data_IF_269902879807
#
_entry.id   IF_269902879807
#
_cell.length_a   1.000
_cell.length_b   1.000
_cell.length_c   1.000
_cell.angle_alpha   90.00
_cell.angle_beta   90.00
_cell.angle_gamma   90.00
#
_symmetry.space_group_name_H-M   'P 1'
#
loop_
_entity.id
_entity.type
_entity.pdbx_description
1 polymer ?
#
# COMPACT_ATOMS: atom_id res chain seq x y z
N UNK A 1 13.47 7.15 11.59
CA UNK A 1 12.61 8.37 10.49
C UNK A 1 13.48 9.55 10.52
N UNK A 2 12.78 9.87 8.98
CA UNK A 2 13.42 11.58 8.73
C UNK A 2 13.36 12.10 10.07
N UNK A 3 14.22 13.04 10.55
CA UNK A 3 14.12 14.34 11.58
C UNK A 3 13.56 15.35 11.00
N UNK A 4 13.65 16.18 11.94
CA UNK A 4 13.11 17.66 11.82
C UNK A 4 14.78 18.65 11.65
N UNK A 5 15.67 18.17 11.41
CA UNK A 5 16.45 18.82 11.07
C UNK A 5 16.45 19.90 9.70
N UNK A 6 17.39 21.50 9.38
CA UNK A 6 17.65 21.88 8.00
C UNK A 6 18.09 20.82 7.61
N UNK A 7 19.42 20.02 7.10
CA UNK A 7 19.86 19.77 6.29
C UNK A 7 18.72 18.75 5.62
N UNK A 8 17.55 18.06 6.34
CA UNK A 8 16.53 16.93 5.77
C UNK A 8 15.87 17.01 5.27
N UNK A 9 15.21 18.90 5.60
CA UNK A 9 14.19 19.45 5.43
C UNK A 9 15.09 20.48 3.88
N UNK A 10 16.02 20.79 3.97
CA UNK A 10 16.67 21.13 2.51
C UNK A 10 16.76 19.70 1.13
N UNK A 11 16.93 18.87 2.19
CA UNK A 11 17.26 17.47 1.34
C UNK A 11 15.99 16.82 0.77
N UNK A 12 14.74 16.95 1.55
CA UNK A 12 13.03 16.79 0.83
C UNK A 12 13.06 17.57 -0.24
N UNK A 13 13.23 18.75 0.08
CA UNK A 13 12.68 19.37 -0.59
C UNK A 13 13.27 19.74 -1.77
N UNK A 14 14.70 19.44 -1.84
CA UNK A 14 15.70 19.47 -3.14
C UNK A 14 15.35 18.33 -3.90
N UNK A 15 14.85 17.62 -3.43
CA UNK A 15 14.84 16.09 -4.03
C UNK A 15 13.91 16.05 -4.88
N UNK A 16 12.66 16.39 -3.66
CA UNK A 16 10.96 17.28 -4.55
C UNK A 16 11.31 17.60 -5.99
N UNK A 17 11.96 18.57 -5.73
CA UNK A 17 12.11 19.49 -6.65
C UNK A 17 13.10 19.14 -8.12
N UNK A 18 14.10 18.13 -7.57
CA UNK A 18 14.49 17.55 -8.75
C UNK A 18 13.65 16.38 -9.37
N UNK A 19 13.10 15.80 -8.50
CA UNK A 19 12.43 14.57 -9.17
C UNK A 19 11.28 15.61 -10.12
N UNK A 20 10.01 16.21 -9.42
CA UNK A 20 9.38 17.03 -10.82
C UNK A 20 10.04 17.74 -11.89
N UNK A 21 10.77 18.58 -11.41
CA UNK A 21 11.81 19.01 -12.77
C UNK A 21 12.46 17.91 -13.88
N UNK A 22 12.29 16.59 -13.60
CA UNK A 22 13.28 16.00 -14.54
C UNK A 22 12.29 15.77 -15.42
N UNK A 23 10.74 15.67 -15.63
CA UNK A 23 10.13 15.57 -16.62
C UNK A 23 9.91 16.46 -17.84
N UNK A 24 9.77 17.76 -17.08
CA UNK A 24 9.50 19.08 -17.70
C UNK A 24 11.39 19.27 -18.45
N UNK A 25 11.80 19.25 -17.88
CA UNK A 25 13.26 19.75 -18.20
C UNK A 25 13.59 18.76 -19.11
N UNK A 26 13.52 17.54 -19.46
CA UNK A 26 13.34 16.22 -20.19
C UNK A 26 12.80 16.72 -21.57
N UNK A 27 11.77 17.39 -21.56
CA UNK A 27 10.90 17.23 -22.55
C UNK A 27 11.37 18.78 -23.17
N UNK A 28 11.76 19.30 -22.42
CA UNK A 28 12.08 21.22 -23.13
C UNK A 28 13.30 20.91 -23.96
N UNK A 29 14.32 20.00 -23.13
CA UNK A 29 15.42 19.92 -23.54
C UNK A 29 15.05 19.21 -25.12
N UNK A 30 14.47 18.09 -25.03
CA UNK A 30 14.46 17.25 -26.32
C UNK A 30 13.41 18.15 -27.51
N UNK A 31 12.72 18.87 -27.11
CA UNK A 31 12.22 19.83 -27.65
C UNK A 31 13.19 21.00 -28.61
N UNK A 32 13.86 21.42 -27.42
CA UNK A 32 15.20 22.21 -27.97
C UNK A 32 16.01 21.96 -28.49
N UNK A 33 16.89 20.87 -28.26
CA UNK A 33 17.69 20.29 -28.66
C UNK A 33 18.30 20.34 -30.45
N UNK A 34 16.70 20.24 -31.24
CA UNK A 34 17.31 20.02 -32.69
C UNK A 34 17.55 22.14 -33.57
N UNK A 35 17.56 22.54 -32.48
CA UNK A 35 17.31 23.93 -32.78
C UNK A 35 18.72 24.59 -31.98
N UNK A 36 19.95 23.81 -31.35
CA UNK A 36 20.51 24.31 -30.68
C UNK A 36 21.82 24.18 -31.64
N UNK A 37 22.73 25.40 -31.41
CA UNK A 37 23.78 25.74 -32.09
C UNK A 37 24.63 24.15 -32.47
N UNK A 38 25.22 23.79 -33.30
CA UNK A 38 26.08 22.78 -33.60
C UNK A 38 27.23 22.53 -32.58
N UNK A 39 27.89 23.36 -31.93
CA UNK A 39 28.93 23.54 -31.02
C UNK A 39 27.92 22.58 -29.93
N UNK A 40 26.95 23.02 -29.75
CA UNK A 40 26.76 21.81 -28.63
C UNK A 40 26.04 20.29 -28.51
N UNK A 41 26.29 20.04 -30.12
CA UNK A 41 26.35 18.59 -30.29
C UNK A 41 26.96 17.63 -29.14
N UNK A 42 28.27 18.08 -29.41
CA UNK A 42 29.14 17.15 -28.48
C UNK A 42 29.13 17.95 -26.83
N UNK A 43 28.81 18.78 -26.49
CA UNK A 43 28.37 19.15 -24.95
C UNK A 43 28.01 18.31 -23.90
N UNK A 44 26.93 17.61 -24.51
CA UNK A 44 26.05 16.34 -23.78
C UNK A 44 26.19 15.32 -24.34
N UNK A 45 26.95 13.99 -23.55
CA UNK A 45 26.92 12.76 -23.47
C UNK A 45 25.77 11.88 -24.24
N UNK A 46 25.86 11.12 -25.10
CA UNK A 46 25.07 10.67 -25.98
C UNK A 46 24.00 9.58 -25.31
N UNK A 47 24.53 8.86 -23.99
CA UNK A 47 23.68 8.10 -23.04
C UNK A 47 22.50 9.35 -22.29
N UNK A 48 23.26 10.47 -22.02
CA UNK A 48 22.25 11.52 -21.07
C UNK A 48 21.45 12.10 -22.25
N UNK A 49 21.70 11.87 -23.89
CA UNK A 49 20.75 12.64 -24.72
C UNK A 49 19.73 10.97 -24.44
N UNK A 50 20.12 10.13 -24.34
CA UNK A 50 18.90 9.35 -24.40
C UNK A 50 17.93 9.24 -23.22
N UNK A 51 18.62 9.30 -22.47
CA UNK A 51 18.24 9.36 -21.24
C UNK A 51 16.78 10.13 -21.12
N UNK A 52 17.21 11.49 -21.28
CA UNK A 52 16.63 12.53 -21.00
C UNK A 52 15.47 12.63 -22.63
N UNK A 53 15.68 12.07 -23.65
CA UNK A 53 14.96 11.62 -24.40
C UNK A 53 13.22 10.46 -23.99
N UNK A 54 14.17 9.59 -23.60
CA UNK A 54 13.13 8.42 -22.88
C UNK A 54 12.26 8.84 -21.74
N UNK A 55 12.75 10.00 -20.92
CA UNK A 55 12.14 10.61 -19.75
C UNK A 55 11.05 11.75 -20.20
N UNK A 56 11.40 12.03 -21.70
CA UNK A 56 10.48 13.28 -22.15
C UNK A 56 9.49 12.45 -22.74
N UNK A 57 9.51 11.66 -23.38
CA UNK A 57 8.61 10.30 -23.62
C UNK A 57 7.89 9.99 -22.33
N UNK A 58 8.01 9.08 -21.69
CA UNK A 58 7.45 8.83 -20.03
C UNK A 58 6.44 9.83 -19.84
N UNK A 59 7.05 11.08 -19.36
CA UNK A 59 6.63 12.31 -18.51
C UNK A 59 5.21 13.02 -19.58
N UNK A 60 5.33 12.60 -21.54
CA UNK A 60 4.12 12.73 -21.81
C UNK A 60 3.01 11.57 -21.96
N UNK A 61 3.64 10.39 -22.21
CA UNK A 61 2.95 9.37 -22.56
C UNK A 61 2.51 8.83 -21.40
N UNK A 62 3.05 8.69 -20.70
CA UNK A 62 2.73 8.23 -19.26
C UNK A 62 1.74 9.36 -17.53
N UNK A 63 2.83 10.71 -17.90
CA UNK A 63 2.27 11.37 -16.82
C UNK A 63 1.53 12.20 -17.10
N UNK A 64 1.48 13.39 -18.28
CA UNK A 64 0.32 14.45 -18.63
C UNK A 64 -0.25 13.25 -18.84
N UNK A 65 -0.32 12.11 -19.90
CA UNK A 65 -1.80 10.90 -20.16
C UNK A 65 -2.03 11.23 -19.06
N UNK A 66 -2.00 10.28 -17.78
CA UNK A 66 -2.71 9.96 -16.83
C UNK A 66 -3.06 11.18 -15.84
N UNK A 67 -2.45 12.08 -15.84
CA UNK A 67 -3.27 13.27 -15.22
C UNK A 67 -3.95 13.57 -15.82
N UNK A 68 -4.26 14.04 -17.26
CA UNK A 68 -5.64 13.98 -18.00
C UNK A 68 -6.48 13.25 -17.95
N UNK A 69 -6.55 11.64 -18.10
CA UNK A 69 -7.16 10.50 -18.05
C UNK A 69 -7.90 10.69 -16.60
N UNK A 70 -7.08 10.56 -15.64
CA UNK A 70 -7.83 10.76 -14.36
C UNK A 70 -8.77 11.60 -14.20
N UNK A 71 -8.65 13.30 -14.83
CA UNK A 71 -9.85 13.62 -14.61
C UNK A 71 -10.82 13.69 -15.64
N UNK A 72 -10.98 12.50 -16.27
CA UNK A 72 -11.63 12.66 -17.26
C UNK A 72 -12.92 11.35 -16.47
N UNK A 73 -14.49 11.12 -16.85
CA UNK A 73 -15.32 10.46 -16.90
C UNK A 73 -14.60 8.76 -17.96
N UNK A 74 -14.61 7.62 -16.89
CA UNK A 74 -13.77 6.98 -17.38
C UNK A 74 -14.24 6.53 -19.40
N UNK A 75 -13.94 6.35 -20.22
CA UNK A 75 -14.00 5.87 -21.19
C UNK A 75 -13.00 5.24 -22.01
N UNK A 76 -12.81 3.86 -22.31
CA UNK A 76 -11.31 2.92 -22.57
C UNK A 76 -10.99 3.48 -23.90
N UNK A 77 -9.71 3.38 -24.59
CA UNK A 77 -9.23 2.92 -25.76
C UNK A 77 -9.88 1.50 -26.26
N UNK A 78 -10.23 1.32 -27.69
CA UNK A 78 -9.87 -0.57 -28.25
C UNK A 78 -9.04 -1.45 -27.72
N UNK A 79 -9.18 -2.09 -27.03
CA UNK A 79 -7.95 -3.01 -26.64
C UNK A 79 -7.09 -3.67 -27.96
N UNK A 80 -5.78 -3.78 -28.16
CA UNK A 80 -4.89 -4.66 -28.76
C UNK A 80 -5.44 -5.63 -29.24
N UNK A 81 -5.07 -6.09 -30.45
CA UNK A 81 -5.75 -7.76 -31.01
C UNK A 81 -5.03 -8.49 -29.99
N UNK A 82 -5.79 -9.90 -29.55
CA UNK A 82 -4.98 -10.80 -29.15
C UNK A 82 -3.74 -11.52 -29.09
N UNK A 83 -3.36 -11.50 -30.80
CA UNK A 83 -2.83 -12.27 -31.68
C UNK A 83 -0.91 -11.15 -31.51
N UNK A 84 -1.48 -9.80 -31.17
CA UNK A 84 -0.24 -8.94 -31.27
C UNK A 84 0.35 -9.01 -30.03
N UNK A 85 -0.49 -9.16 -28.99
CA UNK A 85 -0.43 -9.21 -27.24
C UNK A 85 0.52 -10.83 -26.96
N UNK A 86 0.02 -11.37 -27.78
CA UNK A 86 0.77 -13.03 -27.03
C UNK A 86 2.14 -13.24 -28.24
N UNK A 87 2.04 -11.91 -29.01
CA UNK A 87 3.80 -12.22 -29.72
C UNK A 87 4.87 -11.26 -29.17
N UNK A 88 4.06 -10.37 -28.47
CA UNK A 88 4.90 -9.30 -27.93
C UNK A 88 5.58 -10.21 -25.92
N UNK A 89 4.39 -10.88 -26.20
CA UNK A 89 4.75 -11.59 -24.47
C UNK A 89 5.33 -12.64 -24.73
N UNK A 90 5.56 -13.39 -26.07
CA UNK A 90 6.15 -14.61 -26.32
C UNK A 90 8.17 -14.20 -26.36
N UNK A 91 8.42 -12.77 -26.91
CA UNK A 91 9.47 -12.43 -27.13
C UNK A 91 10.16 -11.79 -26.00
N UNK A 92 9.47 -11.69 -25.39
CA UNK A 92 10.11 -10.86 -23.98
C UNK A 92 10.02 -11.80 -22.80
N UNK A 93 9.72 -13.44 -22.93
CA UNK A 93 9.85 -14.40 -22.26
C UNK A 93 11.37 -15.20 -23.12
N UNK A 94 11.45 -15.22 -23.88
CA UNK A 94 12.43 -15.95 -24.69
C UNK A 94 13.58 -15.23 -24.31
N UNK A 95 13.40 -14.16 -24.19
CA UNK A 95 14.76 -12.92 -23.76
C UNK A 95 15.15 -13.18 -22.43
N UNK A 96 14.39 -13.52 -21.56
CA UNK A 96 13.88 -13.99 -20.08
C UNK A 96 15.01 -14.56 -19.59
N UNK A 97 16.34 -14.76 -19.34
CA UNK A 97 17.18 -16.24 -18.99
C UNK A 97 16.58 -16.46 -17.40
N UNK A 98 16.68 -16.45 -16.50
CA UNK A 98 16.15 -17.13 -14.72
C UNK A 98 15.00 -16.67 -14.47
N UNK A 99 13.63 -17.06 -14.87
CA UNK A 99 12.78 -16.29 -14.16
C UNK A 99 12.40 -16.61 -13.32
N UNK A 100 12.94 -16.85 -11.55
CA UNK A 100 13.14 -17.15 -10.91
C UNK A 100 13.46 -15.78 -10.41
N UNK A 101 14.71 -15.48 -10.34
CA UNK A 101 15.69 -14.45 -10.39
C UNK A 101 14.60 -13.43 -10.57
N UNK A 102 14.60 -13.79 -12.12
CA UNK A 102 13.88 -12.09 -12.47
C UNK A 102 12.39 -11.41 -11.83
N UNK A 103 11.50 -12.39 -11.50
CA UNK A 103 10.20 -12.57 -10.96
C UNK A 103 10.44 -11.28 -9.42
N UNK A 104 11.63 -12.40 -8.87
CA UNK A 104 12.19 -11.84 -7.25
C UNK A 104 12.55 -10.58 -7.68
N UNK A 105 13.54 -10.11 -8.53
CA UNK A 105 14.04 -8.78 -8.56
C UNK A 105 13.04 -7.92 -8.66
N UNK A 106 11.76 -8.43 -9.49
CA UNK A 106 10.81 -7.22 -9.78
C UNK A 106 9.44 -7.08 -8.77
N UNK A 107 9.83 -8.27 -7.67
CA UNK A 107 9.59 -8.12 -6.59
C UNK A 107 10.35 -7.98 -5.59
N UNK A 108 11.59 -7.49 -5.32
CA UNK A 108 12.15 -6.50 -4.31
C UNK A 108 13.28 -7.82 -3.83
N UNK A 109 13.56 -8.52 -4.27
CA UNK A 109 14.31 -9.70 -4.06
C UNK A 109 13.49 -10.64 -3.20
N UNK A 110 12.11 -10.69 -3.12
CA UNK A 110 11.31 -11.88 -2.40
C UNK A 110 11.59 -13.19 -3.08
N UNK A 111 11.93 -13.77 -2.23
CA UNK A 111 11.61 -15.55 -2.45
C UNK A 111 10.29 -15.62 -3.44
N UNK A 112 10.51 -16.41 -4.68
CA UNK A 112 9.94 -16.82 -5.26
C UNK A 112 8.85 -17.46 -4.98
N UNK A 113 8.59 -18.14 -4.13
CA UNK A 113 7.81 -19.32 -3.30
C UNK A 113 6.82 -18.17 -2.54
N UNK A 114 6.99 -17.03 -2.12
CA UNK A 114 6.14 -16.24 -1.23
C UNK A 114 5.41 -15.51 -2.69
N UNK A 115 5.89 -15.55 -3.92
CA UNK A 115 5.36 -14.47 -5.23
C UNK A 115 4.02 -15.50 -5.39
N UNK A 116 2.81 -14.83 -5.52
CA UNK A 116 1.51 -15.65 -5.72
C UNK A 116 1.36 -15.34 -7.65
N UNK A 117 0.75 -16.16 -8.06
CA UNK A 117 0.00 -16.19 -9.44
C UNK A 117 -0.25 -14.95 -10.18
N UNK A 118 -1.27 -14.17 -8.71
CA UNK A 118 -1.56 -13.02 -9.35
C UNK A 118 -0.92 -11.83 -8.97
N UNK A 119 0.17 -11.70 -8.22
CA UNK A 119 1.23 -10.84 -8.11
C UNK A 119 1.77 -10.87 -9.54
N UNK A 120 2.39 -11.72 -10.11
CA UNK A 120 2.56 -12.26 -11.79
C UNK A 120 1.35 -11.78 -12.61
N UNK A 121 0.37 -12.21 -12.33
CA UNK A 121 -0.27 -11.48 -13.76
C UNK A 121 -0.52 -9.93 -13.62
N UNK A 122 -0.93 -9.36 -12.28
CA UNK A 122 -0.59 -7.90 -11.91
C UNK A 122 0.68 -7.31 -12.81
N UNK A 123 2.03 -7.88 -12.85
CA UNK A 123 3.01 -7.36 -12.90
C UNK A 123 2.96 -7.55 -14.69
N UNK A 124 2.17 -8.87 -15.39
CA UNK A 124 1.90 -8.62 -16.13
C UNK A 124 0.69 -7.77 -16.85
N UNK A 125 -0.32 -7.77 -16.68
CA UNK A 125 -1.14 -6.61 -16.75
C UNK A 125 -0.94 -5.42 -17.00
N UNK A 126 0.23 -5.07 -16.41
CA UNK A 126 0.78 -3.63 -15.90
C UNK A 126 1.56 -3.65 -17.14
N UNK A 127 2.27 -4.76 -17.24
CA UNK A 127 3.59 -3.96 -18.36
C UNK A 127 3.17 -4.64 -19.50
N UNK A 128 2.18 -5.27 -20.05
CA UNK A 128 1.35 -5.84 -21.11
C UNK A 128 0.25 -5.43 -21.50
N UNK A 129 -0.63 -5.44 -21.42
CA UNK A 129 -2.52 -5.44 -21.03
C UNK A 129 -2.97 -3.57 -21.15
N UNK A 130 -2.51 -2.63 -19.86
CA UNK A 130 -2.90 -1.76 -19.67
C UNK A 130 -4.25 -1.50 -19.13
N UNK A 131 -4.70 -2.88 -19.13
CA UNK A 131 -6.69 -3.10 -18.53
C UNK A 131 -6.68 -2.95 -17.29
N UNK A 132 -8.40 -2.73 -16.74
CA UNK A 132 -8.80 -2.94 -15.36
C UNK A 132 -8.99 -4.65 -15.04
N UNK A 133 -8.81 -4.85 -13.44
CA UNK A 133 -9.01 -5.96 -13.16
C UNK A 133 -10.51 -6.52 -12.90
N UNK A 134 -11.27 -6.29 -14.17
CA UNK A 134 -12.69 -6.20 -13.62
C UNK A 134 -13.58 -7.18 -15.20
N UNK A 135 -12.32 -7.07 -16.02
CA UNK A 135 -13.15 -7.80 -17.46
C UNK A 135 -13.27 -9.32 -17.71
N UNK A 136 -13.74 -9.92 -17.87
CA UNK A 136 -13.92 -11.29 -17.98
C UNK A 136 -13.15 -11.73 -19.40
N UNK A 137 -13.08 -10.80 -20.35
CA UNK A 137 -12.69 -11.27 -21.68
C UNK A 137 -11.33 -11.50 -21.32
N UNK A 138 -10.10 -10.97 -21.14
CA UNK A 138 -8.69 -10.98 -20.56
C UNK A 138 -8.73 -11.99 -19.48
N UNK A 139 -8.96 -12.70 -18.44
CA UNK A 139 -8.78 -13.55 -18.09
C UNK A 139 -7.65 -14.89 -18.25
N UNK A 140 -8.51 -15.06 -19.71
CA UNK A 140 -8.28 -16.46 -20.22
C UNK A 140 -6.59 -16.21 -21.10
N UNK A 141 -6.25 -15.16 -21.08
CA UNK A 141 -5.47 -14.45 -21.41
C UNK A 141 -4.14 -14.26 -20.94
N UNK A 142 -4.20 -14.01 -19.40
CA UNK A 142 -3.66 -13.83 -18.07
C UNK A 142 -3.17 -15.50 -17.86
N UNK A 143 -4.03 -16.64 -18.10
CA UNK A 143 -3.18 -17.92 -18.21
C UNK A 143 -2.12 -18.24 -18.54
N UNK A 144 -1.63 -17.91 -19.03
CA UNK A 144 -0.11 -18.25 -19.95
C UNK A 144 1.27 -19.17 -19.00
N UNK A 145 1.78 -19.63 -19.72
CA UNK A 145 2.30 -20.83 -18.71
C UNK A 145 3.45 -19.99 -17.66
N UNK A 146 3.64 -18.46 -17.51
CA UNK A 146 4.43 -17.81 -16.70
C UNK A 146 3.99 -17.58 -15.40
N UNK A 147 2.17 -17.39 -15.74
CA UNK A 147 1.56 -16.71 -14.51
C UNK A 147 1.32 -18.86 -13.52
N UNK A 148 1.35 -19.31 -14.30
CA UNK A 148 1.25 -20.83 -13.74
C UNK A 148 2.29 -21.14 -12.44
N UNK A 149 3.37 -20.25 -13.15
CA UNK A 149 5.09 -20.52 -12.08
C UNK A 149 5.30 -19.82 -10.49
N UNK A 150 3.97 -18.65 -10.51
CA UNK A 150 3.54 -18.17 -9.22
C UNK A 150 2.81 -19.71 -8.57
N UNK A 151 3.84 -19.93 -7.38
CA UNK A 151 3.52 -21.34 -6.72
C UNK A 151 1.45 -22.05 -6.88
N UNK A 152 0.78 -20.84 -6.60
CA UNK A 152 -0.86 -21.26 -5.81
C UNK A 152 -1.61 -19.92 -6.47
N UNK A 153 -2.45 -20.13 -7.36
CA UNK A 153 -3.80 -19.51 -7.55
C UNK A 153 -4.44 -18.90 -6.37
N UNK A 154 -4.26 -17.31 -6.06
CA UNK A 154 -4.84 -16.48 -5.17
C UNK A 154 -6.36 -16.59 -5.35
N UNK A 155 -7.25 -16.45 -3.82
CA UNK A 155 -8.23 -16.60 -3.60
C UNK A 155 -9.31 -15.09 -4.26
N UNK A 156 -8.38 -14.02 -4.64
CA UNK A 156 -8.89 -12.94 -5.25
C UNK A 156 -8.50 -12.41 -7.05
N UNK A 157 -9.42 -12.21 -7.56
CA UNK A 157 -9.04 -11.64 -9.07
C UNK A 157 -8.28 -10.55 -8.70
N UNK A 158 -8.04 -9.74 -8.01
CA UNK A 158 -8.35 -8.10 -7.81
C UNK A 158 -7.49 -7.73 -7.04
N UNK A 159 -6.71 -8.74 -5.90
CA UNK A 159 -6.36 -8.04 -4.50
C UNK A 159 -5.47 -8.74 -4.23
N UNK A 160 -3.73 -8.33 -4.67
CA UNK A 160 -2.49 -8.88 -4.18
C UNK A 160 -2.08 -8.86 -3.02
N UNK A 161 -1.91 -10.13 -1.76
CA UNK A 161 -1.63 -10.29 -0.89
C UNK A 161 -0.10 -10.92 -0.63
N UNK A 162 0.42 -10.93 0.00
CA UNK A 162 1.52 -11.78 0.69
C UNK A 162 1.06 -13.09 2.03
N UNK A 163 1.64 -14.18 1.41
CA UNK A 163 0.83 -15.42 2.77
C UNK A 163 1.75 -16.45 3.49
N UNK A 164 2.07 -16.43 4.14
CA UNK A 164 2.71 -17.04 4.94
C UNK A 164 1.58 -18.45 5.79
N UNK A 165 1.60 -19.25 5.78
CA UNK A 165 0.87 -20.35 6.13
C UNK A 165 1.19 -20.52 8.12
N UNK A 166 -0.51 -20.72 8.55
CA UNK A 166 -0.58 -20.79 9.77
C UNK A 166 -0.19 -22.41 10.05
N UNK A 167 0.41 -22.08 11.28
CA UNK A 167 0.75 -23.46 11.23
C UNK A 167 1.05 -23.87 13.39
N UNK A 168 1.07 -22.78 14.18
CA UNK A 168 0.83 -22.47 15.52
C UNK A 168 -1.00 -23.20 15.74
N UNK A 169 -0.55 -24.13 16.68
CA UNK A 169 -1.29 -24.38 17.54
C UNK A 169 -2.42 -23.72 18.58
N UNK A 170 -1.67 -22.94 18.97
CA UNK A 170 -2.12 -22.15 20.41
C UNK A 170 -2.28 -20.67 20.04
N UNK A 171 -2.18 -19.88 19.41
CA UNK A 171 -2.10 -18.40 18.72
C UNK A 171 -3.18 -18.45 17.16
N UNK A 172 -3.16 -16.91 17.11
CA UNK A 172 -3.95 -17.12 15.56
C UNK A 172 -3.43 -16.32 14.58
N UNK A 173 -4.42 -16.48 13.46
CA UNK A 173 -3.05 -15.99 12.23
C UNK A 173 -3.55 -14.61 12.18
N UNK A 174 -2.47 -13.79 11.82
CA UNK A 174 -2.59 -12.24 11.37
C UNK A 174 -3.21 -11.83 9.81
N UNK A 175 -3.92 -11.37 9.92
CA UNK A 175 -4.23 -10.20 8.36
C UNK A 175 -3.74 -8.80 8.85
N UNK A 176 -2.80 -8.38 8.12
CA UNK A 176 -1.78 -7.46 7.97
C UNK A 176 -2.36 -6.70 6.96
N UNK A 177 -2.95 -5.36 7.50
CA UNK A 177 -2.76 -4.01 5.99
C UNK A 177 -2.01 -2.49 6.68
N UNK A 178 -1.46 -2.08 5.46
CA UNK A 178 -0.55 -1.61 5.54
C UNK A 178 -0.65 -0.20 5.43
N UNK A 179 -0.01 1.02 5.51
CA UNK A 179 -0.53 2.32 5.22
C UNK A 179 0.05 3.08 4.01
N UNK A 180 -0.47 4.22 3.43
CA UNK A 180 0.07 5.35 2.43
C UNK A 180 1.36 4.95 2.42
N UNK A 181 2.40 4.55 1.18
CA UNK A 181 3.87 4.76 1.23
C UNK A 181 4.21 3.80 -0.05
N UNK A 182 5.14 2.82 0.11
CA UNK A 182 5.85 2.29 -0.88
C UNK A 182 5.03 0.64 -1.20
N UNK A 183 4.25 0.31 -0.38
CA UNK A 183 3.81 -1.28 -0.71
C UNK A 183 4.19 -1.79 1.32
N UNK A 184 4.18 -3.18 1.12
CA UNK A 184 4.92 -3.93 2.25
C UNK A 184 6.29 -3.80 2.93
N UNK A 185 7.12 -3.41 1.62
CA UNK A 185 8.29 -3.11 2.04
C UNK A 185 9.00 -2.14 3.14
N UNK A 186 8.29 -1.50 3.76
CA UNK A 186 9.07 -1.14 4.94
C UNK A 186 8.88 -1.89 6.05
N UNK A 187 7.34 -2.37 6.16
CA UNK A 187 6.92 -3.63 6.99
C UNK A 187 7.89 -4.85 7.22
N UNK A 188 8.33 -5.41 5.98
CA UNK A 188 8.96 -6.23 5.49
C UNK A 188 9.61 -7.38 7.14
N UNK A 189 10.91 -6.13 7.67
CA UNK A 189 11.18 -6.75 8.78
C UNK A 189 10.65 -6.30 9.62
N UNK A 190 9.78 -5.82 10.12
CA UNK A 190 8.09 -6.57 11.33
C UNK A 190 8.24 -7.42 11.14
N UNK A 191 7.46 -7.90 10.02
CA UNK A 191 6.85 -9.44 9.54
C UNK A 191 7.58 -10.33 9.39
N UNK A 192 8.92 -10.74 9.74
CA UNK A 192 9.55 -11.50 9.97
C UNK A 192 10.36 -11.54 10.76
N UNK A 193 10.39 -10.37 11.91
CA UNK A 193 10.17 -10.65 13.43
C UNK A 193 9.25 -11.07 14.41
N UNK A 194 7.82 -11.41 13.62
CA UNK A 194 6.71 -12.04 14.39
C UNK A 194 7.33 -13.11 14.50
N UNK A 195 7.79 -14.09 13.87
CA UNK A 195 7.99 -15.39 13.58
C UNK A 195 9.42 -15.52 14.25
N UNK A 196 9.99 -14.98 14.54
CA UNK A 196 11.88 -15.13 14.63
C UNK A 196 11.96 -15.29 16.55
N UNK A 197 12.56 -16.55 16.58
CA UNK A 197 13.15 -17.14 17.37
C UNK A 197 12.24 -17.89 17.77
N UNK A 198 10.75 -18.73 17.41
CA UNK A 198 10.04 -19.65 17.20
C UNK A 198 10.61 -20.85 17.16
N UNK A 199 10.06 -22.30 18.16
CA UNK A 199 10.32 -23.38 17.56
C UNK A 199 9.44 -24.06 16.79
N UNK A 200 9.73 -24.12 15.58
CA UNK A 200 8.77 -24.63 14.91
C UNK A 200 7.91 -26.09 15.49
N UNK A 201 8.66 -26.79 15.82
CA UNK A 201 7.99 -28.19 15.87
C UNK A 201 6.84 -28.17 17.16
N UNK A 202 7.54 -27.00 18.36
CA UNK A 202 6.58 -26.36 19.42
C UNK A 202 5.38 -25.79 19.33
N UNK A 203 5.82 -24.66 18.78
CA UNK A 203 5.09 -23.54 18.99
C UNK A 203 4.30 -23.17 17.24
N UNK A 204 4.69 -23.94 16.45
CA UNK A 204 4.64 -23.77 14.49
C UNK A 204 4.77 -22.01 14.90
N UNK A 205 4.56 -22.07 13.43
CA UNK A 205 4.44 -20.25 12.87
C UNK A 205 2.46 -19.81 13.24
N UNK A 206 3.13 -18.66 13.42
CA UNK A 206 1.76 -17.40 12.93
C UNK A 206 1.68 -17.02 11.51
N UNK A 207 0.73 -17.82 10.96
CA UNK A 207 0.13 -17.24 9.99
C UNK A 207 0.23 -15.74 9.37
N UNK A 208 0.40 -15.46 8.35
CA UNK A 208 0.39 -13.91 8.09
C UNK A 208 -0.05 -13.72 6.86
N UNK A 209 -1.36 -12.82 6.66
CA UNK A 209 -1.78 -12.53 5.13
C UNK A 209 -1.48 -11.20 5.69
N UNK A 210 -0.49 -10.56 4.50
CA UNK A 210 -0.53 -9.13 4.31
C UNK A 210 -0.84 -8.25 2.98
N UNK A 211 -1.95 -7.86 3.07
CA UNK A 211 -2.94 -7.42 1.36
C UNK A 211 -2.02 -5.89 1.26
N UNK A 212 -1.38 -6.19 -0.07
CA UNK A 212 -0.69 -5.19 -0.43
C UNK A 212 -1.64 -4.40 -1.21
N UNK A 213 -2.19 -3.28 -1.04
CA UNK A 213 -2.83 -2.44 -1.28
C UNK A 213 -2.21 -1.01 -2.34
N UNK A 214 -2.02 -1.53 -3.50
CA UNK A 214 -1.49 -1.18 -4.62
C UNK A 214 -1.66 0.55 -4.92
N UNK A 215 -3.75 0.82 -4.45
CA UNK A 215 -3.73 2.74 -5.31
C UNK A 215 -2.88 3.16 -3.83
N UNK A 216 -2.62 2.68 -3.01
CA UNK A 216 -1.91 3.53 -1.67
C UNK A 216 -0.42 3.28 -1.51
N UNK A 217 0.10 2.90 -2.76
CA UNK A 217 1.74 2.10 -2.83
C UNK A 217 2.63 2.86 -3.76
N UNK A 218 1.92 3.86 -4.33
CA UNK A 218 2.37 4.68 -5.63
C UNK A 218 2.74 3.80 -6.66
N UNK A 219 1.96 3.23 -7.23
CA UNK A 219 2.02 2.50 -8.02
C UNK A 219 0.89 2.80 -9.03
N UNK A 220 1.52 3.04 -10.50
CA UNK A 220 0.43 2.89 -11.65
C UNK A 220 -0.51 1.71 -11.70
N UNK A 221 -1.68 1.82 -11.14
CA UNK A 221 -2.92 1.21 -10.74
C UNK A 221 -3.87 1.51 -10.97
N UNK A 222 -5.10 0.64 -11.31
CA UNK A 222 -6.49 0.84 -11.00
C UNK A 222 -6.98 1.41 -9.36
N UNK A 223 -8.17 2.24 -9.90
CA UNK A 223 -8.76 3.07 -8.62
C UNK A 223 -8.82 1.80 -7.26
N UNK A 224 -9.05 2.42 -5.95
CA UNK A 224 -9.35 1.60 -4.75
C UNK A 224 -11.10 1.06 -4.72
N UNK A 225 -10.98 -0.04 -4.74
CA UNK A 225 -12.06 -0.83 -4.61
C UNK A 225 -13.19 -0.21 -3.98
N UNK A 226 -14.82 -0.37 -3.72
CA UNK A 226 -15.29 0.27 -2.34
C UNK A 226 -15.49 -0.89 -1.28
N UNK A 227 -15.88 -0.18 -0.34
CA UNK A 227 -16.01 -1.08 0.22
C UNK A 227 -16.64 -2.59 0.73
N UNK A 228 -17.72 -2.87 0.13
CA UNK A 228 -18.43 -4.07 0.10
C UNK A 228 -17.31 -5.08 -0.84
N UNK A 229 -16.61 -4.40 -1.95
CA UNK A 229 -16.01 -5.40 -2.92
C UNK A 229 -14.96 -5.91 -2.52
N UNK A 230 -14.50 -4.25 -1.48
CA UNK A 230 -12.77 -4.85 -1.13
C UNK A 230 -13.30 -6.03 0.31
N UNK A 231 -14.48 -5.81 1.14
CA UNK A 231 -14.50 -6.62 2.13
C UNK A 231 -14.56 -8.13 1.68
N UNK A 232 -15.70 -8.45 0.46
CA UNK A 232 -16.04 -9.78 -0.27
C UNK A 232 -14.42 -10.18 -0.61
N UNK A 233 -13.68 -9.69 -1.23
CA UNK A 233 -12.22 -9.97 -1.51
C UNK A 233 -12.16 -10.85 -0.31
N UNK A 234 -11.29 -10.08 0.44
CA UNK A 234 -11.21 -10.17 1.70
C UNK A 234 -11.85 -11.47 2.20
N UNK A 235 -12.79 -11.63 2.49
CA UNK A 235 -13.80 -12.88 2.67
C UNK A 235 -13.19 -13.75 2.39
N UNK A 236 -13.16 -14.00 0.90
CA UNK A 236 -12.58 -15.07 -0.26
C UNK A 236 -11.21 -15.58 0.05
N UNK A 237 -9.99 -14.55 0.68
CA UNK A 237 -8.92 -14.88 0.72
C UNK A 237 -8.89 -15.14 1.71
N UNK A 238 -9.60 -15.08 3.21
CA UNK A 238 -9.32 -15.51 4.53
C UNK A 238 -9.96 -16.80 4.49
N UNK A 239 -11.59 -17.50 3.93
CA UNK A 239 -11.96 -18.64 3.55
C UNK A 239 -11.04 -19.70 3.31
N UNK A 240 -10.17 -18.99 2.01
CA UNK A 240 -9.19 -20.43 1.01
C UNK A 240 -8.22 -20.25 2.24
N UNK A 241 -7.46 -19.67 3.00
CA UNK A 241 -6.62 -19.98 3.55
C UNK A 241 -6.86 -20.62 5.49
N UNK A 242 -7.87 -20.45 5.29
CA UNK A 242 -8.59 -20.98 6.11
C UNK A 242 -8.18 -20.22 7.62
N UNK A 243 -8.57 -18.95 7.71
CA UNK A 243 -8.41 -18.19 8.99
C UNK A 243 -9.41 -17.95 9.40
N UNK A 244 -10.38 -18.61 9.80
CA UNK A 244 -11.70 -18.39 10.24
C UNK A 244 -11.93 -17.93 11.39
N UNK A 245 -10.70 -17.95 12.51
CA UNK A 245 -10.26 -16.56 13.46
C UNK A 245 -9.23 -16.25 13.12
N UNK A 246 -9.04 -14.72 13.31
CA UNK A 246 -7.79 -13.83 13.10
C UNK A 246 -7.89 -12.77 13.77
N UNK A 247 -6.38 -12.47 13.76
CA UNK A 247 -6.08 -11.06 14.48
C UNK A 247 -6.08 -10.05 13.40
N UNK A 248 -6.26 -8.70 13.53
CA UNK A 248 -6.60 -7.85 12.92
C UNK A 248 -5.51 -6.39 13.17
N UNK A 249 -4.07 -6.60 11.94
CA UNK A 249 -3.42 -5.48 12.50
C UNK A 249 -3.57 -4.47 11.34
N UNK A 250 -3.43 -3.11 12.27
CA UNK A 250 -3.62 -2.37 10.41
C UNK A 250 -3.17 -1.03 11.48
N UNK A 251 -2.32 -0.31 10.33
CA UNK A 251 -0.96 0.81 10.31
C UNK A 251 -2.09 2.09 9.40
N UNK A 252 -2.09 3.35 9.86
CA UNK A 252 -2.14 4.53 8.76
C UNK A 252 -3.50 4.08 8.64
N UNK A 253 -3.35 4.29 7.23
CA UNK A 253 -4.51 3.99 6.00
C UNK A 253 -5.55 2.73 6.20
N UNK A 254 -4.36 1.41 6.40
CA UNK A 254 -4.58 0.42 6.45
C UNK A 254 -6.02 -0.02 8.14
N UNK A 255 -6.02 1.08 8.89
CA UNK A 255 -7.07 0.96 9.89
C UNK A 255 -8.24 1.41 9.21
N UNK A 256 -8.21 2.14 8.07
CA UNK A 256 -9.22 2.54 7.62
C UNK A 256 -10.31 1.00 6.97
N UNK A 257 -9.31 0.29 6.48
CA UNK A 257 -9.80 -1.22 5.83
C UNK A 257 -9.91 -1.97 6.89
N UNK A 258 -9.44 -2.18 7.86
CA UNK A 258 -9.99 -2.56 9.68
C UNK A 258 -10.87 -2.22 9.85
N UNK A 259 -11.72 -0.89 9.54
CA UNK A 259 -12.88 -0.48 9.81
C UNK A 259 -13.98 -0.88 9.14
N UNK A 260 -13.42 -1.21 7.71
CA UNK A 260 -14.64 -1.80 6.90
C UNK A 260 -14.71 -3.28 7.48
N UNK A 261 -13.67 -3.60 7.81
CA UNK A 261 -13.91 -5.10 8.07
C UNK A 261 -15.04 -5.59 9.63
N UNK A 262 -14.63 -4.55 10.80
CA UNK A 262 -15.63 -4.45 12.15
C UNK A 262 -16.67 -3.90 11.39
N UNK A 263 -16.98 -3.43 10.63
CA UNK A 263 -18.74 -2.79 10.11
C UNK A 263 -19.28 -3.90 9.24
N UNK A 264 -18.46 -4.81 9.19
CA UNK A 264 -19.31 -6.27 8.22
C UNK A 264 -19.58 -7.46 9.51
N UNK A 265 -20.41 -7.60 9.59
CA UNK A 265 -20.91 -8.20 11.22
C UNK A 265 -20.15 -9.77 10.57
N UNK A 266 -20.08 -10.60 9.19
CA UNK A 266 -19.89 -11.64 9.34
C UNK A 266 -18.01 -11.63 9.55
N UNK A 267 -17.33 -10.65 8.94
CA UNK A 267 -16.30 -10.01 9.31
C UNK A 267 -15.61 -10.34 10.37
N UNK A 268 -16.64 -9.18 11.43
CA UNK A 268 -16.45 -8.62 12.41
C UNK A 268 -16.37 -9.93 13.59
N UNK A 269 -17.48 -10.17 13.09
CA UNK A 269 -17.32 -12.33 13.70
C UNK A 269 -16.15 -13.40 14.10
N UNK A 270 -15.42 -12.76 12.90
CA UNK A 270 -13.75 -13.99 12.75
C UNK A 270 -12.84 -12.78 13.48
N UNK A 271 -12.99 -12.03 13.94
CA UNK A 271 -11.86 -10.68 14.40
C UNK A 271 -11.73 -11.08 15.54
N UNK A 272 -10.60 -11.55 16.31
CA UNK A 272 -10.51 -11.88 17.34
C UNK A 272 -10.32 -10.84 18.54
N UNK A 273 -9.18 -10.32 18.04
CA UNK A 273 -8.36 -9.22 18.66
C UNK A 273 -8.26 -7.97 17.58
N UNK A 274 -8.09 -7.50 17.65
CA UNK A 274 -7.61 -5.63 17.09
C UNK A 274 -6.61 -4.99 17.21
N UNK A 275 -5.06 -4.72 16.41
CA UNK A 275 -4.02 -4.08 16.70
C UNK A 275 -4.49 -2.74 16.01
N UNK A 276 -4.22 -1.72 16.37
CA UNK A 276 -3.99 -0.44 15.61
C UNK A 276 -2.79 0.39 15.73
N UNK A 277 -2.22 0.90 14.32
CA UNK A 277 -0.74 1.24 14.99
C UNK A 277 -1.20 2.94 14.09
N UNK A 278 -1.11 3.94 14.96
CA UNK A 278 -1.52 5.44 14.24
C UNK A 278 -2.77 5.54 13.35
N UNK A 279 -3.53 5.26 14.56
CA UNK A 279 -4.81 5.25 13.21
C UNK A 279 -5.55 6.01 13.30
N UNK A 280 -5.27 6.25 11.53
CA UNK A 280 -6.52 7.48 10.67
C UNK A 280 -7.59 7.19 11.37
N UNK A 281 -8.60 6.22 11.26
CA UNK A 281 -9.95 6.20 11.05
C UNK A 281 -10.64 6.54 12.58
N UNK A 282 -9.63 6.52 13.99
CA UNK A 282 -10.55 7.00 15.06
C UNK A 282 -10.49 8.64 14.93
N UNK A 283 -11.35 9.25 15.18
CA UNK A 283 -11.72 10.38 15.28
C UNK A 283 -11.72 11.47 13.95
N UNK A 284 -11.52 10.12 13.05
CA UNK A 284 -11.54 10.93 11.79
C UNK A 284 -13.11 12.08 10.90
N UNK A 285 -14.25 12.25 11.90
CA UNK A 285 -14.50 13.39 11.97
C UNK A 285 -14.37 14.77 12.09
N UNK A 286 -12.88 14.45 12.85
CA UNK A 286 -12.63 15.59 13.61
C UNK A 286 -11.42 16.11 12.26
N UNK A 287 -11.23 17.91 12.33
CA UNK A 287 -10.44 18.15 11.07
C UNK A 287 -8.98 17.37 11.06
N UNK A 288 -8.48 17.17 11.87
CA UNK A 288 -7.22 17.07 12.60
C UNK A 288 -6.47 16.20 11.45
N UNK A 289 -6.63 15.12 10.81
CA UNK A 289 -6.34 14.14 10.02
C UNK A 289 -6.58 14.72 8.44
N UNK A 290 -7.70 14.92 8.32
CA UNK A 290 -8.26 15.25 6.93
C UNK A 290 -6.86 16.80 6.34
N UNK A 291 -7.21 18.21 7.63
CA UNK A 291 -6.47 19.14 7.16
C UNK A 291 -4.60 18.93 7.43
N UNK A 292 -4.39 17.72 8.10
CA UNK A 292 -2.67 17.65 8.67
C UNK A 292 -2.62 17.02 7.00
N UNK A 293 -3.03 15.99 6.45
CA UNK A 293 -2.86 15.43 5.10
C UNK A 293 -2.96 15.51 3.98
N UNK A 294 -4.33 16.68 3.64
CA UNK A 294 -4.40 17.12 2.66
C UNK A 294 -4.49 18.64 2.41
N UNK A 295 -4.54 19.61 3.26
CA UNK A 295 -4.45 20.99 3.06
C UNK A 295 -3.62 21.64 3.84
N UNK A 296 -3.04 20.72 4.98
CA UNK A 296 -1.92 21.66 5.76
C UNK A 296 -0.45 22.21 4.79
N UNK A 297 -0.31 23.58 5.08
CA UNK A 297 1.03 23.58 4.23
C UNK A 297 2.24 22.99 4.82
N UNK A 298 3.30 21.80 4.62
CA UNK A 298 4.40 21.56 4.71
C UNK A 298 5.33 22.53 5.52
N UNK A 299 5.49 22.24 6.99
CA UNK A 299 6.73 23.72 7.51
C UNK A 299 7.87 22.96 7.72
N UNK A 300 7.84 21.37 8.07
CA UNK A 300 9.13 20.28 8.55
C UNK A 300 9.62 19.23 7.37
N UNK A 301 10.73 18.88 7.27
CA UNK A 301 11.26 18.15 6.24
C UNK A 301 10.15 16.00 6.63
N UNK A 302 8.85 16.37 8.02
CA UNK A 302 8.55 15.15 7.61
C UNK A 302 6.83 15.70 7.25
N UNK A 303 6.77 16.59 7.79
CA UNK A 303 5.89 17.02 6.86
C UNK A 303 5.20 17.29 5.19
N UNK A 304 6.79 17.56 4.49
CA UNK A 304 7.45 17.98 3.27
C UNK A 304 7.51 16.76 2.50
N UNK A 305 7.74 15.39 3.65
CA UNK A 305 7.88 13.98 2.81
C UNK A 305 6.42 13.57 2.94
N UNK A 306 5.28 13.47 3.98
CA UNK A 306 4.35 12.96 3.90
C UNK A 306 3.16 13.85 2.85
N UNK A 307 3.11 15.04 2.67
CA UNK A 307 2.65 15.85 2.04
C UNK A 307 2.99 15.29 0.10
N UNK A 308 4.20 15.21 -0.06
CA UNK A 308 4.60 15.20 -1.47
C UNK A 308 4.62 13.26 -1.64
N UNK A 309 5.61 13.06 -1.09
CA UNK A 309 5.45 11.21 -1.38
C UNK A 309 4.34 10.51 -0.92
N UNK A 310 3.83 11.30 0.19
CA UNK A 310 2.42 10.35 1.03
C UNK A 310 0.99 10.93 0.36
N UNK A 311 0.82 11.85 -0.30
CA UNK A 311 -0.40 12.51 -0.71
C UNK A 311 -0.36 13.24 -2.28
N UNK A 312 0.47 13.35 -3.07
CA UNK A 312 0.63 14.14 -4.31
C UNK A 312 0.78 13.25 -5.24
N UNK A 313 0.92 12.00 -5.09
CA UNK A 313 0.83 10.31 -6.05
C UNK A 313 -0.31 10.80 -6.52
N UNK A 314 -0.60 10.10 -7.88
CA UNK A 314 -1.58 10.34 -8.65
C UNK A 314 -2.66 9.36 -8.23
N UNK A 315 -2.17 7.86 -7.85
CA UNK A 315 -2.74 7.10 -7.17
C UNK A 315 -3.65 7.34 -5.68
N UNK A 316 -3.06 7.68 -5.36
CA UNK A 316 -2.82 8.14 -3.58
C UNK A 316 -4.08 9.59 -3.74
N UNK A 317 -3.46 10.62 -4.37
CA UNK A 317 -4.73 11.72 -4.35
C UNK A 317 -6.11 11.36 -4.79
N UNK A 318 -6.11 10.20 -5.79
CA UNK A 318 -7.64 10.14 -6.38
C UNK A 318 -7.91 8.88 -5.43
N UNK A 319 -7.38 8.41 -4.69
CA UNK A 319 -7.91 7.44 -3.52
C UNK A 319 -8.63 8.40 -3.14
N UNK A 320 -8.06 9.64 -1.77
CA UNK A 320 -8.15 10.49 -1.19
C UNK A 320 -9.05 11.11 -1.34
N UNK A 321 -9.42 11.14 -2.93
CA UNK A 321 -9.98 12.76 -2.99
C UNK A 321 -11.70 12.43 -4.23
N UNK A 322 -11.67 10.75 -4.53
CA UNK A 322 -12.47 10.39 -5.01
C UNK A 322 -13.01 9.34 -4.60
N UNK A 323 -12.60 8.69 -3.87
CA UNK A 323 -12.93 6.86 -3.59
C UNK A 323 -13.07 7.24 -1.90
N UNK A 324 -12.30 7.93 -1.25
CA UNK A 324 -12.34 7.99 0.53
C UNK A 324 -13.48 8.73 1.48
N UNK A 325 -14.77 7.83 1.37
CA UNK A 325 -15.69 8.06 2.14
C UNK A 325 -15.82 8.22 3.37
N UNK A 326 -15.68 9.38 4.02
CA UNK A 326 -15.28 9.82 5.07
C UNK A 326 -15.76 8.90 6.07
N UNK A 327 -17.41 9.23 5.99
CA UNK A 327 -18.79 8.53 7.02
C UNK A 327 -18.19 6.97 7.38
N UNK A 328 -17.98 6.11 5.97
CA UNK A 328 -17.87 5.04 6.05
C UNK A 328 -16.57 4.64 6.80
N UNK A 329 -15.51 5.24 7.17
CA UNK A 329 -14.60 5.23 7.34
C UNK A 329 -13.99 5.71 8.46
N UNK A 330 -14.60 5.99 9.22
CA UNK A 330 -14.60 6.38 10.71
C UNK A 330 -14.79 5.01 11.53
N UNK A 331 -14.16 4.47 12.44
CA UNK A 331 -14.06 3.72 13.82
C UNK A 331 -14.52 4.52 14.97
N UNK A 332 -15.89 4.31 15.45
CA UNK A 332 -16.02 4.63 16.45
C UNK A 332 -15.58 3.71 17.89
N UNK A 333 -15.43 4.10 18.89
CA UNK A 333 -15.04 3.01 20.24
C UNK A 333 -16.06 2.02 20.58
N UNK A 334 -17.39 2.00 19.95
CA UNK A 334 -17.95 1.13 20.28
C UNK A 334 -17.87 -0.10 19.29
N UNK A 335 -17.30 0.20 18.00
CA UNK A 335 -17.02 -0.73 17.37
C UNK A 335 -15.91 -1.41 17.67
N UNK A 336 -14.76 -1.28 18.70
CA UNK A 336 -13.82 -1.69 18.95
C UNK A 336 -14.28 -2.39 20.45
N UNK A 337 -15.01 -1.72 20.77
CA UNK A 337 -14.99 -2.58 22.25
C UNK A 337 -15.70 -3.89 22.39
N UNK A 338 -15.84 -4.23 21.83
CA UNK A 338 -16.41 -5.72 21.66
C UNK A 338 -15.32 -6.60 20.96
N UNK A 339 -14.21 -6.20 20.83
CA UNK A 339 -12.75 -6.72 20.27
C UNK A 339 -12.04 -6.55 21.48
N UNK A 340 -11.16 -7.49 21.70
CA UNK A 340 -9.89 -7.74 22.40
C UNK A 340 -9.41 -6.27 21.32
N UNK A 341 -8.82 -5.14 21.85
CA UNK A 341 -8.24 -3.96 21.01
C UNK A 341 -7.12 -3.57 21.66
N UNK A 342 -6.14 -3.09 21.10
CA UNK A 342 -4.57 -2.65 21.33
C UNK A 342 -4.50 -1.58 20.47
N UNK A 343 -4.46 -0.21 20.83
CA UNK A 343 -3.78 0.99 20.08
C UNK A 343 -2.53 1.35 19.89
N UNK A 344 -1.88 1.62 19.60
CA UNK A 344 -0.40 1.90 19.66
C UNK A 344 -0.66 3.66 18.71
N UNK A 345 -0.07 4.44 19.33
CA UNK A 345 -0.20 6.26 18.82
C UNK A 345 1.48 6.40 19.00
N UNK A 346 1.81 7.02 18.07
CA UNK A 346 2.73 7.95 18.20
C UNK A 346 3.01 9.25 18.61
N UNK A 347 3.70 9.62 19.66
CA UNK A 347 3.71 10.86 20.70
C UNK A 347 3.60 12.06 19.54
N UNK A 348 4.60 12.00 18.62
CA UNK A 348 5.03 12.69 17.83
C UNK A 348 4.39 12.84 16.17
N UNK A 349 3.34 12.34 16.29
CA UNK A 349 2.37 12.05 14.78
C UNK A 349 2.16 13.59 14.31
N UNK A 350 2.20 13.22 13.16
CA UNK A 350 2.36 14.74 12.27
C UNK A 350 0.93 14.68 11.83
N UNK A 351 0.20 13.83 11.83
CA UNK A 351 -0.96 13.84 10.98
C UNK A 351 -2.29 13.50 12.19
N UNK A 352 -2.11 12.19 13.10
CA UNK A 352 -3.04 12.17 14.07
C UNK A 352 -2.99 12.67 15.37
N UNK A 353 -4.02 13.30 15.84
CA UNK A 353 -3.99 14.21 17.06
C UNK A 353 -3.52 12.97 18.67
N UNK A 354 -2.54 12.16 18.73
CA UNK A 354 -2.90 10.97 19.72
C UNK A 354 -3.24 11.22 20.62
N UNK A 355 -2.83 12.52 21.47
CA UNK A 355 -3.19 12.65 22.83
C UNK A 355 -4.84 13.12 22.91
N UNK A 356 -5.19 13.02 21.71
CA UNK A 356 -7.60 13.44 22.11
C UNK A 356 -7.98 12.21 21.31
N UNK A 357 -6.87 11.17 20.72
CA UNK A 357 -7.33 10.24 20.30
C UNK A 357 -7.29 9.07 22.08
N UNK A 358 -6.05 9.30 22.37
CA UNK A 358 -5.86 8.45 23.83
C UNK A 358 -6.87 8.68 24.92
N UNK A 359 -7.28 10.31 25.01
CA UNK A 359 -8.86 10.62 26.31
C UNK A 359 -9.52 10.34 25.55
N UNK A 360 -10.48 10.07 23.62
CA UNK A 360 -11.17 9.52 23.49
C UNK A 360 -11.43 8.04 24.07
N UNK A 361 -10.58 7.35 23.77
CA UNK A 361 -10.02 5.80 23.91
C UNK A 361 -10.56 5.25 25.34
N UNK A 362 -9.99 6.76 26.66
CA UNK A 362 -9.81 6.61 27.93
C UNK A 362 -11.19 7.01 28.99
N UNK A 363 -12.08 7.93 27.66
CA UNK A 363 -13.15 8.38 28.87
C UNK A 363 -14.11 7.40 28.97
N UNK A 364 -14.83 7.31 30.25
CA UNK A 364 -15.33 6.27 30.53
C UNK A 364 -16.81 6.26 30.43
N UNK A 365 -16.91 6.07 29.29
CA UNK A 365 -18.54 6.38 27.99
C UNK A 365 -19.26 5.22 27.92
N UNK A 366 -19.99 4.53 29.12
CA UNK A 366 -21.05 3.52 28.67
C UNK A 366 -20.86 2.17 27.58
N UNK A 367 -20.19 0.92 27.62
CA UNK A 367 -20.68 0.05 27.34
C UNK A 367 -19.45 -1.28 28.47
N UNK A 368 -20.40 -1.93 29.34
CA UNK A 368 -20.04 -2.66 30.16
C UNK A 368 -18.93 -3.37 30.47
N UNK A 369 -18.59 -1.99 30.88
CA UNK A 369 -17.32 -2.05 31.77
C UNK A 369 -15.42 -2.58 30.82
N UNK A 370 -15.86 -2.82 29.89
CA UNK A 370 -14.75 -3.28 29.17
C UNK A 370 -14.34 -2.22 28.36
N UNK A 371 -12.68 -2.06 28.54
CA UNK A 371 -11.77 -0.91 28.05
C UNK A 371 -11.02 -1.19 26.99
N UNK A 372 -10.31 -0.60 26.65
CA UNK A 372 -9.43 -0.52 25.16
C UNK A 372 -8.08 0.10 25.55
N UNK A 373 -7.27 -1.19 25.42
CA UNK A 373 -6.04 -0.79 25.79
C UNK A 373 -5.55 0.34 24.80
N UNK A 374 -5.09 1.25 25.12
CA UNK A 374 -4.09 2.27 24.40
C UNK A 374 -2.96 2.95 25.19
N UNK A 375 -1.91 2.79 24.18
CA UNK A 375 -0.44 3.35 24.42
C UNK A 375 0.11 4.68 23.88
N UNK A 376 0.35 5.32 24.38
CA UNK A 376 1.54 6.50 23.69
C UNK A 376 2.83 6.00 23.83
N UNK A 377 3.40 5.71 22.38
CA UNK A 377 5.22 5.19 22.53
C UNK A 377 5.18 6.92 21.98
N UNK A 378 6.65 6.69 22.85
CA UNK A 378 8.04 7.40 22.52
C UNK A 378 9.32 6.72 22.41
N UNK A 379 10.00 7.29 21.99
CA UNK A 379 11.26 6.70 21.57
C UNK A 379 11.78 6.20 22.80
N UNK A 380 11.76 6.14 23.86
CA UNK A 380 11.79 5.44 24.92
C UNK A 380 11.11 5.11 26.30
N UNK A 381 9.88 4.09 25.47
CA UNK A 381 8.89 3.55 26.26
C UNK A 381 8.98 2.38 25.65
N UNK A 382 10.08 1.93 25.35
CA UNK A 382 10.61 0.48 25.08
C UNK A 382 11.08 -0.46 26.31
N UNK A 383 10.99 0.14 27.45
CA UNK A 383 11.66 -0.82 28.47
C UNK A 383 10.42 -0.76 30.02
N UNK A 384 9.19 -0.30 29.50
CA UNK A 384 8.50 -0.05 30.77
C UNK A 384 7.10 -0.53 29.97
N UNK A 385 6.73 -1.55 30.44
CA UNK A 385 5.23 -2.32 29.49
C UNK A 385 4.20 -1.58 29.58
N UNK A 386 3.15 -1.72 28.46
CA UNK A 386 1.99 -1.02 28.28
C UNK A 386 0.76 -1.23 29.47
N UNK A 387 0.28 0.19 30.13
CA UNK A 387 -0.50 -0.06 30.67
C UNK A 387 -2.06 -0.65 30.81
N UNK A 388 -2.57 -1.31 31.18
CA UNK A 388 -3.39 -1.96 30.41
C UNK A 388 -3.95 -3.16 30.17
N UNK A 389 -3.07 -3.84 30.24
CA UNK A 389 -2.69 -5.61 30.08
C UNK A 389 -3.05 -6.43 31.46
N UNK A 390 -4.28 -6.51 32.10
CA UNK A 390 -4.62 -6.89 33.12
C UNK A 390 -5.26 -8.15 32.48
N UNK A 391 -4.12 -9.37 32.96
CA UNK A 391 -4.60 -11.02 32.16
C UNK A 391 -6.12 -11.17 32.75
N UNK A 392 -6.45 -10.89 32.01
CA UNK A 392 -8.06 -12.04 32.14
C UNK A 392 -7.70 -13.41 31.28
#
# INVERSE_FOLDING_TARGET
MIGNSTAEYIFVITSAAILHSIGPASFLFSILYPFLPQSWENSVPRKVKYWLFTEAVFFVLTYIYIRWHVQNPAEHPAPMSRQEREKLFQRCLDTTGDHEEYYSKWFFGQNFHAIRRENIKEFFRYAFLYTDLSDPEHNEELDMPHALIGARQSASENLSYWYQPHTSPNELPILFLHGIGVGLFPYMGFLTEINRGRDEKKDGKIGILAVEILPISSRVTTAMFRKDDLCDQLRGILHRHGFDRFVVMGHSYGTVISTHLLKTPDLASRISSVILVDPISILLNQPDVAYNFTARPPKSAVEWFFWYYGSRDIGVAHTLFRTFFWSENILWKEDILNHRCIVFLGEKDSIVNAPKVLAYLREEGYVDGRKVAAAVVDGHMLENGIDGLESD
#
